data_IF_559341546285
#
_entry.id   IF_559341546285
#
_cell.length_a   1.000
_cell.length_b   1.000
_cell.length_c   1.000
_cell.angle_alpha   90.00
_cell.angle_beta   90.00
_cell.angle_gamma   90.00
#
_symmetry.space_group_name_H-M   'P 1'
#
loop_
_entity.id
_entity.type
_entity.pdbx_description
1 polymer ?
#
# COMPACT_ATOMS: atom_id res chain seq x y z
N UNK A 1 2.54 12.23 3.88
CA UNK A 1 1.99 11.53 4.99
C UNK A 1 3.29 10.28 5.24
N UNK A 2 3.11 9.16 4.68
CA UNK A 2 3.67 8.04 4.76
C UNK A 2 5.02 8.11 3.69
N UNK A 3 6.12 7.32 4.22
CA UNK A 3 7.10 7.27 3.39
C UNK A 3 7.88 5.75 4.17
N UNK A 4 8.15 4.92 3.27
CA UNK A 4 9.00 3.29 4.02
C UNK A 4 10.42 4.10 3.69
N UNK A 5 11.31 3.85 4.74
CA UNK A 5 12.36 4.70 5.09
C UNK A 5 13.32 3.53 5.19
N UNK A 6 13.01 2.00 5.47
CA UNK A 6 13.71 0.83 5.98
C UNK A 6 14.49 -0.02 4.68
N UNK A 7 15.37 0.05 4.72
CA UNK A 7 16.07 -0.59 3.39
C UNK A 7 16.09 -1.51 2.95
N UNK A 8 15.66 -2.27 3.59
CA UNK A 8 15.69 -3.66 3.07
C UNK A 8 14.04 -3.84 2.61
N UNK A 9 13.20 -3.00 2.94
CA UNK A 9 11.74 -3.02 2.93
C UNK A 9 11.60 -1.97 1.60
N UNK A 10 12.30 -1.20 1.30
CA UNK A 10 12.38 -0.38 0.18
C UNK A 10 13.29 -1.18 -0.84
N UNK A 11 14.07 -1.73 -0.59
CA UNK A 11 14.70 -2.45 -1.49
C UNK A 11 13.65 -3.58 -2.55
N UNK A 12 13.07 -4.06 -1.22
CA UNK A 12 11.95 -5.18 -1.73
C UNK A 12 10.35 -4.69 -2.23
N UNK A 13 10.13 -3.58 -2.02
CA UNK A 13 9.19 -2.53 -2.33
C UNK A 13 9.68 -2.71 -3.97
N UNK A 14 10.88 -2.07 -4.65
CA UNK A 14 11.16 -1.70 -5.89
C UNK A 14 11.32 -3.10 -6.49
N UNK A 15 11.71 -4.32 -5.74
CA UNK A 15 11.87 -5.45 -6.93
C UNK A 15 10.27 -5.82 -7.42
N UNK A 16 9.25 -5.76 -6.00
CA UNK A 16 7.42 -5.83 -6.54
C UNK A 16 6.81 -5.10 -7.89
N UNK A 17 7.70 -3.94 -7.68
CA UNK A 17 7.18 -3.16 -8.52
C UNK A 17 8.08 -3.29 -9.64
N UNK A 18 9.41 -3.70 -9.89
CA UNK A 18 10.12 -3.74 -10.75
C UNK A 18 9.54 -5.69 -11.98
N UNK A 19 8.81 -6.87 -11.14
CA UNK A 19 8.23 -7.77 -11.60
C UNK A 19 7.06 -8.04 -11.81
N UNK A 20 6.43 -6.57 -11.96
CA UNK A 20 5.13 -6.03 -12.60
C UNK A 20 4.33 -6.07 -11.89
N UNK A 21 4.13 -6.39 -10.16
CA UNK A 21 3.04 -6.62 -9.12
C UNK A 21 1.98 -5.73 -9.86
N UNK A 22 2.48 -4.69 -9.73
CA UNK A 22 1.35 -2.98 -9.76
C UNK A 22 0.50 -3.25 -11.14
N UNK A 23 0.80 -3.42 -11.83
CA UNK A 23 -0.05 -3.45 -12.91
C UNK A 23 -1.05 -4.41 -12.90
N UNK A 24 -1.12 -6.15 -12.79
CA UNK A 24 -1.96 -6.87 -11.95
C UNK A 24 -2.69 -6.39 -10.95
N UNK A 25 -2.06 -5.72 -9.93
CA UNK A 25 -2.79 -4.96 -9.03
C UNK A 25 -3.85 -3.88 -9.23
N UNK A 26 -3.34 -3.19 -10.57
CA UNK A 26 -4.11 -1.82 -11.16
C UNK A 26 -5.41 -2.88 -12.06
N UNK A 27 -4.92 -3.78 -12.96
CA UNK A 27 -5.89 -4.43 -13.55
C UNK A 27 -7.13 -5.45 -12.80
N UNK A 28 -7.16 -5.40 -11.63
CA UNK A 28 -8.02 -6.44 -11.15
C UNK A 28 -9.32 -4.71 -10.19
N UNK A 29 -8.37 -3.80 -10.23
CA UNK A 29 -9.56 -2.55 -9.75
C UNK A 29 -10.42 -2.70 -10.61
N UNK A 30 -10.45 -3.10 -11.72
CA UNK A 30 -11.45 -3.09 -13.01
C UNK A 30 -12.44 -4.11 -12.63
N UNK A 31 -12.16 -5.47 -12.32
CA UNK A 31 -12.85 -6.46 -12.05
C UNK A 31 -13.48 -6.70 -10.77
N UNK A 32 -12.87 -6.41 -9.64
CA UNK A 32 -13.11 -6.17 -8.32
C UNK A 32 -13.46 -5.31 -8.11
N UNK A 33 -14.75 -5.06 -7.55
CA UNK A 33 -15.80 -3.87 -7.46
C UNK A 33 -15.40 -3.52 -5.10
N UNK A 34 -15.42 -4.76 -4.89
CA UNK A 34 -14.59 -4.88 -3.41
C UNK A 34 -13.50 -4.38 -2.79
N UNK A 35 -12.82 -4.82 -3.72
CA UNK A 35 -11.36 -4.27 -3.64
C UNK A 35 -11.41 -2.62 -3.84
N UNK A 36 -12.18 -2.51 -4.88
CA UNK A 36 -12.26 -1.39 -5.93
C UNK A 36 -12.61 -0.09 -4.21
N UNK A 37 -13.91 -1.00 -4.04
CA UNK A 37 -14.60 0.05 -2.93
C UNK A 37 -13.44 0.06 -1.68
N UNK A 38 -13.00 -0.82 -1.34
CA UNK A 38 -11.55 -0.94 0.14
C UNK A 38 -10.55 -0.20 -0.46
N UNK A 39 -10.01 -0.12 -1.57
CA UNK A 39 -8.31 0.96 -1.78
C UNK A 39 -9.28 1.94 -1.69
N UNK A 40 -10.59 3.04 -1.96
CA UNK A 40 -11.21 3.79 -2.44
C UNK A 40 -11.32 4.37 -0.51
N UNK A 41 -11.66 3.62 0.21
CA UNK A 41 -11.61 3.86 1.71
C UNK A 41 -10.42 4.21 2.47
N UNK A 42 -9.29 3.55 2.06
CA UNK A 42 -8.40 3.74 2.12
C UNK A 42 -7.28 4.89 1.61
N UNK A 43 -7.86 5.49 0.76
CA UNK A 43 -7.42 6.50 -0.01
C UNK A 43 -8.47 7.98 0.91
N UNK A 44 -9.82 7.55 0.60
CA UNK A 44 -10.58 8.80 1.42
C UNK A 44 -9.56 8.74 3.25
N UNK A 45 -9.48 7.55 4.00
CA UNK A 45 -8.96 7.61 5.40
C UNK A 45 -7.27 8.47 5.34
N UNK A 46 -6.74 8.26 3.95
CA UNK A 46 -5.19 9.36 3.54
C UNK A 46 -5.84 10.75 3.61
N UNK A 47 -6.84 11.34 3.34
CA UNK A 47 -6.80 12.82 2.46
C UNK A 47 -7.84 12.96 4.01
N UNK A 48 -8.59 12.45 4.81
CA UNK A 48 -8.85 13.04 5.69
C UNK A 48 -7.84 13.47 6.76
N UNK A 49 -6.94 12.08 6.76
CA UNK A 49 -5.69 12.51 8.38
C UNK A 49 -5.18 13.55 7.50
N UNK A 50 -4.79 13.91 6.41
CA UNK A 50 -4.15 14.78 5.70
C UNK A 50 -4.92 16.60 5.72
N UNK A 51 -5.56 16.34 6.09
CA UNK A 51 -6.64 17.84 5.76
C UNK A 51 -7.11 17.92 7.52
N UNK A 52 -6.67 16.77 7.97
CA UNK A 52 -6.84 17.18 9.54
C UNK A 52 -5.92 17.81 10.28
N UNK A 53 -4.41 18.33 9.11
CA UNK A 53 -3.27 19.30 9.36
C UNK A 53 -3.97 20.72 9.40
N UNK A 54 -4.04 20.60 7.54
CA UNK A 54 -4.70 21.64 7.24
C UNK A 54 -4.85 21.23 5.34
N UNK A 55 -6.27 21.55 5.15
CA UNK A 55 -6.71 21.77 4.02
C UNK A 55 -5.96 22.33 2.99
N UNK A 56 -5.47 21.69 1.94
CA UNK A 56 -4.47 22.01 0.71
C UNK A 56 -5.70 22.03 -0.25
N UNK A 57 -6.50 21.57 -0.44
CA UNK A 57 -7.73 21.87 -1.33
C UNK A 57 -7.42 20.41 -2.82
N UNK A 58 -6.61 19.61 -2.43
CA UNK A 58 -6.61 18.35 -3.29
C UNK A 58 -6.76 17.10 -2.71
N UNK A 59 -7.49 16.74 -3.60
CA UNK A 59 -7.55 14.91 -3.74
C UNK A 59 -6.42 14.05 -3.84
N UNK A 60 -5.67 14.28 -3.91
CA UNK A 60 -3.96 13.73 -4.18
C UNK A 60 -3.62 12.91 -2.69
N UNK A 61 -3.65 11.43 -3.24
CA UNK A 61 -2.97 10.45 -2.13
C UNK A 61 -1.90 9.77 -2.85
N UNK A 62 -0.99 8.89 -1.61
CA UNK A 62 -0.30 8.37 -2.19
C UNK A 62 -0.44 7.06 -2.74
N UNK A 63 0.44 6.59 -4.03
CA UNK A 63 0.60 4.97 -4.40
C UNK A 63 -0.47 5.16 -5.42
N UNK A 64 -0.74 6.21 -6.14
CA UNK A 64 -1.74 6.11 -7.22
C UNK A 64 -3.93 6.00 -6.70
N UNK A 65 -4.01 5.78 -5.67
CA UNK A 65 -4.87 5.47 -5.43
C UNK A 65 -6.00 6.44 -5.70
N UNK A 66 -7.16 6.30 -5.82
CA UNK A 66 -7.76 5.17 -5.77
C UNK A 66 -7.74 4.59 -6.60
N UNK A 67 -7.81 5.03 -8.10
CA UNK A 67 -8.07 4.45 -9.81
C UNK A 67 -6.77 3.68 -10.25
N UNK A 68 -5.19 3.68 -9.54
CA UNK A 68 -4.59 2.64 -9.95
C UNK A 68 -3.24 2.86 -8.85
N UNK A 69 -2.66 1.19 -9.15
CA UNK A 69 -1.60 1.32 -8.45
C UNK A 69 -0.03 1.90 -9.15
N UNK A 70 0.16 2.93 -8.77
CA UNK A 70 1.42 3.68 -8.93
C UNK A 70 2.65 3.09 -8.09
N UNK A 71 2.72 2.77 -6.83
CA UNK A 71 3.96 2.71 -5.95
C UNK A 71 3.54 1.54 -4.89
N UNK A 72 4.41 0.17 -4.67
CA UNK A 72 4.47 0.21 -3.50
C UNK A 72 4.62 0.42 -1.87
N UNK A 73 5.82 1.43 -2.48
CA UNK A 73 6.60 1.96 -1.09
C UNK A 73 5.64 2.78 -0.24
N UNK A 74 4.52 4.01 -0.72
CA UNK A 74 3.59 4.54 0.14
C UNK A 74 2.47 3.95 0.66
N UNK A 75 1.97 2.71 -0.10
CA UNK A 75 0.98 1.60 0.20
C UNK A 75 1.16 1.00 0.91
N UNK A 76 2.48 0.26 1.13
CA UNK A 76 3.34 -0.79 2.60
C UNK A 76 3.53 0.63 3.72
N UNK A 77 3.80 1.34 3.27
CA UNK A 77 3.78 2.50 4.89
C UNK A 77 2.81 2.99 5.41
N UNK A 78 1.91 2.72 4.67
CA UNK A 78 0.56 3.17 4.84
C UNK A 78 -0.01 2.26 5.36
N UNK A 79 -0.07 0.62 5.06
CA UNK A 79 -0.33 -0.50 6.01
C UNK A 79 0.15 -0.92 7.18
N UNK A 80 1.25 -0.28 7.25
CA UNK A 80 2.44 -0.59 8.05
C UNK A 80 2.12 0.54 9.16
N UNK A 81 1.93 1.85 8.99
CA UNK A 81 1.07 2.88 9.83
C UNK A 81 -0.19 2.82 10.76
N UNK A 82 -0.70 2.29 9.84
CA UNK A 82 -2.25 1.99 10.13
C UNK A 82 -3.10 0.89 10.43
N UNK A 83 -2.52 -0.46 10.31
CA UNK A 83 -2.42 -1.68 10.44
C UNK A 83 -3.31 -2.23 9.20
N UNK A 84 -3.01 -3.57 9.29
CA UNK A 84 -3.87 -4.49 8.44
C UNK A 84 -5.26 -4.37 7.88
N UNK A 85 -5.73 -4.19 7.24
CA UNK A 85 -7.43 -4.15 6.79
C UNK A 85 -7.55 -3.26 6.15
N UNK A 86 -6.66 -2.08 6.00
CA UNK A 86 -7.10 0.13 6.03
C UNK A 86 -6.31 0.07 4.19
N UNK A 87 -5.15 -0.41 3.44
CA UNK A 87 -4.89 -0.51 2.73
C UNK A 87 -4.51 -1.45 1.57
N UNK A 88 -5.80 -2.69 0.86
CA UNK A 88 -5.70 -3.94 0.53
C UNK A 88 -4.39 -4.27 -0.55
N UNK A 89 -4.07 -3.32 -1.23
CA UNK A 89 -2.77 -3.55 -1.38
C UNK A 89 -1.26 -3.59 -0.93
N UNK A 90 -1.32 -2.49 0.16
CA UNK A 90 0.12 -2.76 0.64
C UNK A 90 -0.10 -3.86 1.86
N UNK A 91 -0.94 -4.52 2.15
CA UNK A 91 -1.17 -5.28 2.91
C UNK A 91 -0.84 -6.82 1.88
N UNK A 92 -1.50 -6.79 0.97
CA UNK A 92 -1.03 -8.09 -0.07
C UNK A 92 0.79 -7.78 -0.72
N UNK A 93 1.02 -6.69 -0.40
CA UNK A 93 2.16 -6.42 -0.95
C UNK A 93 3.40 -7.15 0.29
N UNK A 94 2.82 -6.31 1.61
CA UNK A 94 3.36 -6.75 2.71
C UNK A 94 3.40 -8.49 3.12
N UNK A 95 2.01 -9.10 2.83
CA UNK A 95 1.96 -10.52 2.67
C UNK A 95 3.00 -11.21 1.54
N UNK A 96 2.87 -10.94 0.36
CA UNK A 96 3.83 -11.29 -0.28
C UNK A 96 5.78 -11.34 -0.15
N UNK A 97 6.02 -10.17 0.83
CA UNK A 97 6.96 -9.96 1.04
C UNK A 97 7.75 -10.79 2.65
N UNK A 98 6.62 -10.71 3.41
CA UNK A 98 6.51 -11.08 4.73
C UNK A 98 7.27 -13.11 4.64
N UNK A 99 6.40 -13.42 3.22
CA UNK A 99 7.28 -14.94 3.43
C UNK A 99 8.97 -14.70 2.15
N UNK A 100 9.46 -14.04 1.89
CA UNK A 100 10.53 -14.27 2.20
C UNK A 100 11.62 -14.11 2.84
N UNK A 101 12.33 -15.10 2.67
CA UNK A 101 13.62 -15.63 3.86
C UNK A 101 14.19 -13.99 4.01
N UNK A 102 14.24 -12.88 3.48
CA UNK A 102 15.22 -11.88 3.49
C UNK A 102 14.49 -11.08 4.37
N UNK A 103 13.48 -10.86 4.75
CA UNK A 103 12.32 -10.82 5.43
C UNK A 103 12.02 -10.88 7.10
N UNK A 104 12.78 -12.03 7.27
CA UNK A 104 13.02 -12.62 8.44
C UNK A 104 13.51 -11.38 9.82
N UNK A 105 12.54 -11.51 10.56
CA UNK A 105 12.57 -10.25 11.57
C UNK A 105 12.24 -8.57 11.52
N UNK A 106 11.74 -8.69 10.50
CA UNK A 106 11.58 -7.43 9.66
C UNK A 106 10.33 -7.55 9.74
N UNK A 107 9.56 -8.72 9.16
CA UNK A 107 7.43 -9.41 8.91
C UNK A 107 7.70 -10.00 9.72
N UNK A 108 6.40 -10.37 10.15
CA UNK A 108 6.00 -11.76 10.77
C UNK A 108 4.96 -11.97 9.72
N UNK A 109 4.82 -13.13 9.52
CA UNK A 109 4.35 -13.86 8.16
C UNK A 109 2.39 -13.78 8.92
N UNK A 110 2.12 -14.30 10.11
CA UNK A 110 0.96 -13.97 10.44
C UNK A 110 0.42 -13.11 10.32
N UNK A 111 1.35 -12.04 10.85
CA UNK A 111 0.48 -10.57 10.83
C UNK A 111 -0.48 -9.92 9.36
N UNK A 112 0.14 -10.24 8.27
CA UNK A 112 -0.46 -10.09 7.29
C UNK A 112 -0.67 -10.67 6.04
N UNK A 113 -1.49 -12.55 6.61
CA UNK A 113 -2.12 -13.12 6.10
C UNK A 113 -3.46 -13.06 6.38
#
# INVERSE_FOLDING_TARGET
LYYLTHPGLTAAASRLESDGVMRDMTARLAADPDLAAAYRRAHESYLAERDAVEPLGTTFSGGGMPDRVKCLHVLIAHSLAKGRGVNPFGDEALAMLADEPAMAGILVPGDWR
#
